data_IF_716002261375
#
_entry.id   IF_716002261375
#
_cell.length_a   1.000
_cell.length_b   1.000
_cell.length_c   1.000
_cell.angle_alpha   90.00
_cell.angle_beta   90.00
_cell.angle_gamma   90.00
#
_symmetry.space_group_name_H-M   'P 1'
#
loop_
_entity.id
_entity.type
_entity.pdbx_description
1 polymer ?
#
# COMPACT_ATOMS: atom_id res chain seq x y z
N UNK A 1 12.95 7.81 -27.96
CA UNK A 1 13.18 8.25 -29.03
C UNK A 1 13.72 6.71 -29.42
N UNK A 2 14.82 6.21 -29.19
CA UNK A 2 15.42 4.95 -29.10
C UNK A 2 14.75 3.71 -29.29
N UNK A 3 13.43 3.39 -28.84
CA UNK A 3 12.73 2.61 -28.82
C UNK A 3 11.87 2.81 -29.88
N UNK A 4 11.14 3.82 -30.71
CA UNK A 4 10.34 4.39 -31.54
C UNK A 4 11.26 3.98 -32.56
N UNK A 5 12.94 4.33 -32.85
CA UNK A 5 13.67 3.89 -33.84
C UNK A 5 13.82 2.51 -34.15
N UNK A 6 13.93 2.04 -32.99
CA UNK A 6 14.13 -0.14 -33.31
C UNK A 6 12.58 0.09 -33.27
N UNK A 7 11.49 -0.19 -33.43
CA UNK A 7 10.59 -0.52 -33.43
C UNK A 7 9.91 -0.36 -35.14
N UNK A 8 10.31 0.84 -35.87
CA UNK A 8 10.38 0.97 -37.30
C UNK A 8 11.05 0.47 -37.85
N UNK A 9 12.90 0.36 -37.50
CA UNK A 9 13.51 -0.73 -37.95
C UNK A 9 13.06 -2.00 -38.00
N UNK A 10 12.61 -2.30 -37.32
CA UNK A 10 12.21 -4.15 -37.20
C UNK A 10 10.82 -3.96 -38.00
N UNK A 11 9.71 -3.30 -37.90
CA UNK A 11 9.11 -2.93 -39.21
C UNK A 11 9.53 -2.75 -40.15
N UNK A 12 10.21 -2.33 -40.71
CA UNK A 12 10.97 -1.82 -42.24
C UNK A 12 11.68 -2.97 -42.60
N UNK A 13 12.27 -3.60 -41.93
CA UNK A 13 12.90 -5.18 -42.12
C UNK A 13 12.23 -6.62 -42.64
N UNK A 14 10.88 -6.20 -41.79
CA UNK A 14 9.76 -7.30 -42.13
C UNK A 14 9.47 -6.64 -43.54
N UNK A 15 8.68 -5.47 -43.50
CA UNK A 15 7.95 -4.86 -44.70
C UNK A 15 9.51 -5.36 -46.03
N UNK A 16 10.30 -4.87 -46.03
CA UNK A 16 11.44 -5.30 -47.03
C UNK A 16 11.59 -7.07 -47.25
N UNK A 17 11.45 -7.93 -46.10
CA UNK A 17 11.44 -9.08 -46.73
C UNK A 17 10.45 -9.59 -47.69
N UNK A 18 9.15 -8.65 -46.78
CA UNK A 18 7.57 -9.22 -47.85
C UNK A 18 8.26 -8.81 -49.41
N UNK A 19 8.35 -7.19 -49.36
CA UNK A 19 8.42 -7.14 -51.07
C UNK A 19 9.13 -8.22 -51.50
N UNK A 20 10.30 -8.86 -51.16
CA UNK A 20 11.13 -9.58 -52.01
C UNK A 20 10.34 -10.55 -51.93
N UNK A 21 9.68 -11.40 -51.23
CA UNK A 21 8.50 -12.46 -51.85
C UNK A 21 7.72 -11.90 -52.92
N UNK A 22 7.38 -10.86 -52.67
CA UNK A 22 6.12 -10.58 -53.56
C UNK A 22 6.65 -10.35 -55.15
N UNK A 23 7.99 -9.96 -55.02
CA UNK A 23 8.59 -9.76 -55.77
C UNK A 23 9.12 -11.37 -56.85
N UNK A 24 9.39 -12.10 -55.93
CA UNK A 24 9.93 -13.39 -56.40
C UNK A 24 8.48 -14.22 -56.83
N UNK A 25 7.76 -14.02 -56.37
CA UNK A 25 6.62 -14.95 -56.54
C UNK A 25 5.68 -14.16 -57.99
N UNK A 26 5.94 -12.75 -57.85
CA UNK A 26 5.26 -12.29 -59.56
C UNK A 26 6.27 -12.53 -60.34
N UNK A 27 7.47 -12.57 -60.75
CA UNK A 27 8.94 -13.14 -61.66
C UNK A 27 8.34 -14.70 -61.39
N UNK A 28 8.04 -15.38 -61.08
CA UNK A 28 7.73 -16.88 -60.71
C UNK A 28 6.17 -17.40 -61.75
N UNK A 29 5.10 -16.50 -61.34
CA UNK A 29 4.38 -16.45 -62.30
C UNK A 29 4.10 -16.02 -63.64
N UNK A 30 5.48 -14.85 -63.92
CA UNK A 30 5.66 -14.10 -64.86
C UNK A 30 6.21 -15.43 -66.22
N UNK A 31 7.27 -15.95 -65.25
CA UNK A 31 7.86 -16.96 -65.98
C UNK A 31 7.12 -18.23 -66.81
N UNK A 32 6.00 -18.83 -65.92
CA UNK A 32 5.05 -19.54 -66.23
C UNK A 32 4.00 -19.28 -67.27
N UNK A 33 3.80 -17.96 -67.09
CA UNK A 33 2.73 -17.61 -68.32
C UNK A 33 3.42 -17.45 -69.15
N UNK A 34 4.50 -16.45 -69.70
CA UNK A 34 5.04 -16.25 -71.00
C UNK A 34 5.67 -16.97 -71.32
N UNK A 35 6.39 -18.27 -70.83
CA UNK A 35 7.35 -19.30 -71.83
C UNK A 35 6.82 -20.27 -71.95
N UNK A 36 6.96 -21.28 -73.56
CA UNK A 36 6.50 -22.08 -73.51
C UNK A 36 7.39 -23.55 -74.06
N UNK A 37 6.70 -24.58 -72.77
CA UNK A 37 7.82 -25.63 -72.15
C UNK A 37 8.34 -26.02 -73.32
N UNK A 38 8.17 -26.10 -74.99
CA UNK A 38 8.50 -26.82 -75.91
C UNK A 38 9.37 -25.68 -76.50
N UNK A 39 9.67 -24.77 -76.29
CA UNK A 39 10.69 -23.97 -77.14
C UNK A 39 11.77 -23.65 -76.63
N UNK A 40 12.05 -23.66 -75.38
CA UNK A 40 12.94 -22.86 -74.28
C UNK A 40 13.73 -24.40 -74.25
N UNK A 41 14.82 -24.38 -74.29
CA UNK A 41 16.10 -24.77 -73.98
C UNK A 41 16.10 -25.11 -72.18
N UNK A 42 16.42 -25.82 -71.61
CA UNK A 42 16.35 -25.53 -70.17
C UNK A 42 15.29 -25.07 -69.12
N UNK A 43 14.03 -25.09 -69.72
CA UNK A 43 13.06 -24.43 -69.16
C UNK A 43 13.10 -24.69 -67.43
N UNK A 44 12.86 -26.10 -67.32
CA UNK A 44 12.88 -26.98 -66.11
C UNK A 44 13.88 -26.52 -65.28
N UNK A 45 14.94 -26.14 -65.35
CA UNK A 45 16.12 -25.65 -64.89
C UNK A 45 15.65 -24.61 -63.88
N UNK A 46 15.61 -23.56 -64.81
CA UNK A 46 15.30 -22.12 -64.58
C UNK A 46 13.76 -22.17 -63.81
N UNK A 47 12.85 -22.67 -63.88
CA UNK A 47 11.59 -23.27 -63.22
C UNK A 47 12.40 -23.42 -61.57
N UNK A 48 13.10 -24.86 -61.50
CA UNK A 48 13.88 -25.09 -59.89
C UNK A 48 14.46 -23.88 -59.49
N UNK A 49 15.30 -23.13 -60.63
CA UNK A 49 16.15 -22.22 -59.82
C UNK A 49 14.92 -20.60 -59.61
N UNK A 50 13.92 -20.46 -59.85
CA UNK A 50 13.09 -19.55 -59.49
C UNK A 50 12.07 -20.32 -58.24
N UNK A 51 11.68 -21.32 -58.13
CA UNK A 51 11.17 -22.01 -57.01
C UNK A 51 12.09 -21.65 -55.71
N UNK A 52 13.66 -22.12 -56.01
CA UNK A 52 14.31 -22.09 -54.41
C UNK A 52 14.81 -20.84 -54.03
N UNK A 53 14.44 -20.10 -55.01
CA UNK A 53 14.81 -18.34 -54.68
C UNK A 53 13.74 -17.65 -54.04
N UNK A 54 12.43 -18.19 -54.22
CA UNK A 54 11.06 -18.24 -53.76
C UNK A 54 11.28 -18.88 -52.58
N UNK A 55 11.45 -20.41 -52.05
CA UNK A 55 11.34 -20.85 -51.00
C UNK A 55 12.36 -19.75 -49.78
N UNK A 56 13.41 -19.31 -50.42
CA UNK A 56 14.09 -18.57 -49.64
C UNK A 56 14.11 -17.25 -49.09
N UNK A 57 12.98 -16.79 -50.12
CA UNK A 57 12.53 -15.67 -49.90
C UNK A 57 11.07 -15.48 -48.54
N UNK A 58 10.76 -16.76 -48.74
CA UNK A 58 9.66 -16.97 -48.02
C UNK A 58 9.98 -17.60 -46.75
N UNK A 59 10.98 -18.11 -46.16
CA UNK A 59 11.79 -18.32 -45.19
C UNK A 59 12.39 -17.00 -44.72
N UNK A 60 12.88 -16.68 -45.22
CA UNK A 60 13.41 -14.83 -45.03
C UNK A 60 12.35 -14.33 -44.43
N UNK A 61 10.79 -13.92 -45.30
CA UNK A 61 10.07 -13.73 -44.83
C UNK A 61 9.36 -13.79 -43.41
N UNK A 62 9.15 -15.56 -42.71
CA UNK A 62 8.88 -15.70 -42.17
C UNK A 62 9.34 -15.76 -40.76
N UNK A 63 11.09 -15.92 -40.93
CA UNK A 63 11.92 -15.17 -39.69
C UNK A 63 11.77 -14.07 -39.41
N UNK A 64 11.70 -13.28 -40.36
CA UNK A 64 11.77 -11.57 -40.08
C UNK A 64 10.21 -11.50 -39.64
N UNK A 65 9.59 -12.17 -39.35
CA UNK A 65 8.19 -11.85 -39.09
C UNK A 65 8.04 -12.52 -37.90
N UNK A 66 8.28 -13.20 -37.22
CA UNK A 66 9.11 -14.38 -35.83
C UNK A 66 9.87 -13.29 -35.09
N UNK A 67 10.86 -12.72 -35.97
CA UNK A 67 11.69 -11.92 -34.86
C UNK A 67 11.10 -11.00 -34.27
N UNK A 68 9.71 -10.02 -35.82
CA UNK A 68 9.25 -8.69 -35.40
C UNK A 68 8.27 -9.09 -34.34
N UNK A 69 7.66 -10.14 -34.17
CA UNK A 69 6.69 -10.42 -33.27
C UNK A 69 7.35 -10.79 -31.68
N UNK A 70 8.54 -11.27 -32.08
CA UNK A 70 8.77 -11.67 -30.75
C UNK A 70 9.64 -10.04 -29.74
N UNK A 71 10.03 -9.49 -30.62
CA UNK A 71 11.00 -7.88 -30.55
C UNK A 71 9.55 -7.16 -29.90
N UNK A 72 9.07 -6.82 -30.76
CA UNK A 72 7.62 -5.56 -30.45
C UNK A 72 6.65 -6.30 -28.96
N UNK A 73 6.83 -7.93 -29.05
CA UNK A 73 5.91 -8.59 -27.48
C UNK A 73 7.10 -7.74 -26.15
N UNK A 74 8.42 -8.19 -26.42
CA UNK A 74 9.48 -7.94 -25.41
C UNK A 74 9.00 -6.41 -25.33
N UNK A 75 9.04 -5.40 -26.67
CA UNK A 75 9.55 -4.08 -25.89
C UNK A 75 7.90 -3.31 -25.21
N UNK A 76 6.59 -3.73 -25.61
CA UNK A 76 5.48 -3.73 -25.09
C UNK A 76 5.70 -3.89 -23.64
N UNK A 77 5.93 -5.28 -23.26
CA UNK A 77 6.12 -6.10 -22.30
C UNK A 77 7.12 -4.77 -20.90
N UNK A 78 8.58 -4.89 -21.85
CA UNK A 78 9.26 -3.73 -21.18
C UNK A 78 8.70 -2.38 -20.20
N UNK A 79 7.77 -1.90 -21.80
CA UNK A 79 7.31 -0.33 -21.10
C UNK A 79 6.17 -1.29 -20.34
N UNK A 80 5.72 -1.53 -20.10
CA UNK A 80 4.56 -1.94 -19.28
C UNK A 80 5.12 -2.13 -17.42
N UNK A 81 6.13 -2.62 -17.51
CA UNK A 81 7.04 -2.75 -16.39
C UNK A 81 7.95 -1.06 -15.94
N UNK A 82 7.87 -0.85 -16.79
CA UNK A 82 8.99 0.45 -16.78
C UNK A 82 8.06 1.57 -16.54
N UNK A 83 6.94 1.41 -16.79
CA UNK A 83 5.13 2.63 -16.77
C UNK A 83 4.90 2.51 -14.98
N UNK A 84 4.78 1.13 -14.53
CA UNK A 84 4.68 0.68 -13.15
C UNK A 84 5.82 0.92 -12.47
N UNK A 85 6.57 0.83 -12.74
CA UNK A 85 8.09 1.20 -12.00
C UNK A 85 8.20 2.22 -11.39
N UNK A 86 7.68 3.50 -12.84
CA UNK A 86 7.80 4.87 -12.61
C UNK A 86 6.68 5.36 -12.02
N UNK A 87 5.48 4.54 -12.04
CA UNK A 87 4.26 5.39 -11.33
C UNK A 87 4.95 5.26 -9.44
N UNK A 88 5.29 3.99 -9.40
CA UNK A 88 5.51 3.33 -7.47
C UNK A 88 6.80 4.23 -7.11
N UNK A 89 7.92 4.57 -8.05
CA UNK A 89 9.17 4.90 -7.67
C UNK A 89 8.65 6.62 -7.80
N UNK A 90 7.37 7.48 -7.86
CA UNK A 90 6.72 8.90 -7.93
C UNK A 90 5.95 8.63 -6.69
N UNK A 91 5.43 7.40 -6.25
CA UNK A 91 4.43 7.46 -5.33
C UNK A 91 5.01 7.39 -4.05
N UNK A 92 6.22 6.38 -4.00
CA UNK A 92 7.15 5.73 -2.72
C UNK A 92 7.09 7.26 -2.29
N UNK A 93 7.73 8.38 -2.79
CA UNK A 93 8.02 9.61 -1.92
C UNK A 93 7.03 9.87 -0.99
N UNK A 94 5.65 10.12 -1.60
CA UNK A 94 4.73 10.34 -1.07
C UNK A 94 4.36 9.75 0.05
N UNK A 95 4.19 8.47 -0.18
CA UNK A 95 3.85 7.61 1.22
C UNK A 95 5.17 7.89 2.07
N UNK A 96 6.30 7.71 1.52
CA UNK A 96 7.49 7.54 3.06
C UNK A 96 7.16 9.07 3.53
N UNK A 97 7.14 10.39 2.51
CA UNK A 97 6.49 11.45 3.45
C UNK A 97 5.68 11.73 4.16
N UNK A 98 4.50 10.87 3.76
CA UNK A 98 3.51 11.09 4.53
C UNK A 98 3.66 9.77 5.87
N UNK A 99 4.41 9.12 6.12
CA UNK A 99 4.78 7.94 7.07
C UNK A 99 5.61 8.76 8.25
N UNK A 100 6.85 9.46 7.48
CA UNK A 100 7.57 10.48 8.26
C UNK A 100 6.89 11.63 8.69
N UNK A 101 5.79 12.36 8.13
CA UNK A 101 4.98 13.64 8.56
C UNK A 101 4.05 12.93 9.71
N UNK A 102 4.04 11.75 9.44
CA UNK A 102 3.09 10.88 10.63
C UNK A 102 3.67 11.39 11.99
N UNK A 103 3.45 12.13 12.64
CA UNK A 103 3.99 12.58 13.91
C UNK A 103 3.05 11.44 14.95
N UNK A 104 3.37 10.32 14.92
CA UNK A 104 3.46 8.73 15.71
C UNK A 104 3.48 9.93 16.61
N UNK A 105 2.23 10.20 17.82
CA UNK A 105 2.31 10.98 18.85
C UNK A 105 3.07 9.63 19.65
N UNK A 106 4.02 10.15 20.94
CA UNK A 106 4.22 8.89 22.00
C UNK A 106 2.82 9.03 22.66
N UNK A 107 2.36 7.78 22.97
CA UNK A 107 1.06 7.29 23.87
C UNK A 107 1.22 7.98 25.25
N UNK A 108 2.64 7.55 25.60
CA UNK A 108 2.90 8.35 27.12
C UNK A 108 3.51 9.89 27.13
N UNK A 109 3.54 10.26 27.93
CA UNK A 109 4.66 11.25 28.68
C UNK A 109 3.92 12.68 27.85
N UNK A 110 3.18 12.61 26.55
CA UNK A 110 2.68 13.56 25.98
C UNK A 110 1.41 14.56 26.38
N UNK A 111 1.74 15.73 25.98
CA UNK A 111 0.62 16.77 26.17
C UNK A 111 -0.99 16.68 26.33
N UNK A 112 -1.67 16.22 26.91
CA UNK A 112 -3.33 15.74 26.79
C UNK A 112 -4.23 16.83 26.27
N UNK A 113 -3.80 18.61 25.85
CA UNK A 113 -4.31 19.47 24.90
C UNK A 113 -4.08 19.25 23.65
N UNK A 114 -2.90 18.47 23.55
CA UNK A 114 -2.07 18.18 22.17
C UNK A 114 -2.98 16.95 21.54
N UNK A 115 -2.72 15.71 22.19
CA UNK A 115 -3.77 14.74 22.14
C UNK A 115 -4.97 14.85 21.90
N UNK A 116 -5.91 15.60 22.47
CA UNK A 116 -6.82 16.28 21.76
C UNK A 116 -6.97 17.23 20.17
N UNK A 117 -6.12 17.95 20.01
CA UNK A 117 -5.87 19.09 19.01
C UNK A 117 -5.78 18.11 17.84
N UNK A 118 -5.08 17.06 17.95
CA UNK A 118 -5.49 16.19 16.81
C UNK A 118 -6.37 15.56 15.65
N UNK A 119 -7.54 15.26 16.96
CA UNK A 119 -8.77 14.82 16.77
C UNK A 119 -9.30 16.02 16.34
N UNK A 120 -10.13 16.07 14.80
CA UNK A 120 -10.96 16.55 14.90
C UNK A 120 -12.61 16.93 14.94
N UNK A 121 -12.77 15.86 15.66
CA UNK A 121 -14.22 15.41 15.72
C UNK A 121 -14.74 15.27 17.73
N UNK A 122 -13.51 15.21 18.27
CA UNK A 122 -13.88 14.91 19.52
C UNK A 122 -12.45 15.89 20.48
N UNK A 123 -13.05 16.39 22.01
CA UNK A 123 -12.39 16.91 22.73
C UNK A 123 -11.58 15.93 23.69
N UNK A 124 -11.81 14.81 23.39
CA UNK A 124 -11.33 13.91 24.33
C UNK A 124 -9.93 13.01 23.58
N UNK A 125 -8.52 12.67 24.32
CA UNK A 125 -7.48 11.63 23.87
C UNK A 125 -7.79 10.77 23.28
N UNK A 126 -7.37 10.08 22.10
CA UNK A 126 -7.57 9.00 22.02
C UNK A 126 -7.27 7.84 22.80
N UNK A 127 -5.89 8.01 22.69
CA UNK A 127 -6.04 6.41 24.69
C UNK A 127 -7.44 6.41 25.28
N UNK A 128 -7.62 7.39 25.44
CA UNK A 128 -8.90 7.47 26.71
C UNK A 128 -10.38 6.91 26.08
N UNK A 129 -10.34 7.34 24.92
CA UNK A 129 -11.79 6.71 24.37
C UNK A 129 -11.25 5.62 23.97
N UNK A 130 -10.67 4.92 23.49
CA UNK A 130 -10.04 3.31 23.40
C UNK A 130 -10.53 2.87 24.59
N UNK A 131 -9.28 2.74 25.25
CA UNK A 131 -9.61 2.04 26.57
C UNK A 131 -11.19 2.15 27.51
N UNK A 132 -11.65 3.26 27.00
CA UNK A 132 -12.96 3.13 27.69
C UNK A 132 -14.21 2.32 27.17
N UNK A 133 -14.06 2.79 25.79
CA UNK A 133 -15.00 1.81 24.90
C UNK A 133 -14.55 0.04 25.00
N UNK A 134 -13.17 -0.29 25.34
CA UNK A 134 -13.06 -1.06 25.53
C UNK A 134 -13.46 -2.03 27.28
N UNK A 135 -14.09 -1.02 27.56
CA UNK A 135 -14.38 -1.24 28.78
C UNK A 135 -15.71 -1.50 29.16
N UNK A 136 -16.60 -0.58 28.40
CA UNK A 136 -17.59 -0.30 28.53
C UNK A 136 -18.75 -1.69 28.47
N UNK A 137 -17.98 -3.02 27.44
CA UNK A 137 -18.93 -4.18 27.66
C UNK A 137 -18.42 -4.90 28.79
N UNK A 138 -17.33 -4.42 29.65
CA UNK A 138 -16.28 -5.55 30.32
C UNK A 138 -16.76 -5.00 32.25
N UNK A 139 -17.65 -4.03 32.44
CA UNK A 139 -17.88 -3.50 33.61
C UNK A 139 -17.97 -4.89 34.69
N UNK A 140 -18.68 -5.60 34.62
CA UNK A 140 -19.19 -6.79 35.53
C UNK A 140 -17.70 -7.46 36.11
N UNK A 141 -16.79 -7.16 35.18
CA UNK A 141 -15.45 -8.22 35.72
C UNK A 141 -15.03 -7.84 37.03
N UNK A 142 -14.64 -8.84 37.59
CA UNK A 142 -14.19 -8.37 38.94
C UNK A 142 -12.68 -8.36 39.37
N UNK A 143 -12.52 -7.18 40.18
CA UNK A 143 -10.91 -6.66 40.30
C UNK A 143 -10.87 -5.39 39.22
N UNK A 144 -12.00 -5.09 39.10
CA UNK A 144 -11.06 -4.35 37.43
C UNK A 144 -10.60 -3.12 37.90
N UNK A 145 -9.10 -2.56 37.59
CA UNK A 145 -8.49 -1.72 37.91
C UNK A 145 -7.47 -1.80 39.26
N UNK A 146 -7.83 -2.63 39.97
CA UNK A 146 -7.32 -3.48 40.96
C UNK A 146 -6.57 -4.59 40.70
N UNK A 147 -6.78 -5.69 39.74
CA UNK A 147 -6.05 -6.45 39.20
C UNK A 147 -5.06 -6.20 38.41
N UNK A 148 -3.45 -6.68 38.28
CA UNK A 148 -2.63 -6.45 37.37
C UNK A 148 -2.37 -6.93 36.15
N UNK A 149 -2.36 -6.53 34.63
CA UNK A 149 -2.31 -7.19 33.52
C UNK A 149 -1.28 -8.45 33.72
N UNK A 150 -1.45 -8.95 32.16
CA UNK A 150 -0.33 -9.65 31.50
C UNK A 150 0.33 -8.77 30.57
N UNK A 151 1.79 -8.33 31.15
CA UNK A 151 2.55 -7.88 30.75
C UNK A 151 2.63 -7.59 28.89
N UNK A 152 2.51 -9.34 28.33
CA UNK A 152 2.94 -9.23 26.93
C UNK A 152 1.68 -8.77 26.30
N UNK A 153 0.48 -8.85 26.84
CA UNK A 153 -0.79 -8.29 26.00
C UNK A 153 -1.05 -6.65 26.26
N UNK A 154 -0.66 -6.29 27.44
CA UNK A 154 -0.25 -4.91 27.46
C UNK A 154 0.69 -4.25 26.70
N UNK A 155 1.62 -4.38 26.17
CA UNK A 155 2.77 -4.21 25.49
C UNK A 155 2.14 -4.07 23.73
N UNK A 156 1.18 -5.18 23.48
CA UNK A 156 0.37 -5.11 22.31
C UNK A 156 -0.51 -4.41 22.04
N UNK A 157 -1.33 -3.66 22.84
CA UNK A 157 -2.42 -3.32 22.80
C UNK A 157 -1.79 -1.64 22.51
N UNK A 158 -0.58 -1.01 23.68
CA UNK A 158 -0.13 -0.41 23.43
C UNK A 158 0.55 -0.08 21.83
N UNK A 159 1.04 -0.63 21.27
CA UNK A 159 1.77 -0.85 19.86
C UNK A 159 0.45 -0.73 19.19
N UNK A 160 -0.74 -1.53 19.09
CA UNK A 160 -1.95 -1.02 18.14
C UNK A 160 -2.30 0.34 18.32
N UNK A 161 -2.50 0.78 19.73
CA UNK A 161 -2.65 2.11 20.48
C UNK A 161 -1.93 3.41 19.45
N UNK A 162 -0.38 3.12 19.66
CA UNK A 162 0.16 4.30 18.82
C UNK A 162 0.39 3.93 17.44
N UNK A 163 -0.06 2.70 16.60
CA UNK A 163 -0.58 2.80 16.02
C UNK A 163 -1.85 3.14 14.83
N UNK A 164 -2.23 3.52 15.70
CA UNK A 164 -3.98 4.17 15.96
C UNK A 164 -4.86 2.75 15.06
N UNK A 165 -4.57 1.11 15.01
CA UNK A 165 -5.39 0.97 14.26
C UNK A 165 -6.25 0.43 14.85
N UNK A 166 -7.12 0.65 16.18
CA UNK A 166 -8.04 0.11 16.54
C UNK A 166 -9.43 1.42 16.68
N UNK A 167 -9.80 1.30 15.80
CA UNK A 167 -10.95 2.26 15.20
C UNK A 167 -11.96 2.71 16.10
N UNK A 168 -13.06 3.18 15.53
CA UNK A 168 -14.53 3.31 15.98
C UNK A 168 -15.33 2.48 15.28
N UNK A 169 -15.10 1.58 13.96
CA UNK A 169 -15.54 0.58 13.60
C UNK A 169 -14.79 -0.78 13.55
N UNK A 170 -14.18 -0.73 14.34
CA UNK A 170 -13.38 -2.43 14.71
C UNK A 170 -14.49 -2.80 15.69
N UNK A 171 -14.99 -4.02 15.18
CA UNK A 171 -15.77 -4.36 16.54
C UNK A 171 -15.06 -5.02 17.74
N UNK A 172 -15.09 -4.51 18.90
CA UNK A 172 -14.72 -4.82 19.76
C UNK A 172 -14.31 -6.37 20.38
N UNK A 173 -15.56 -6.93 19.77
CA UNK A 173 -16.02 -8.13 20.73
C UNK A 173 -15.16 -8.99 20.06
N UNK A 174 -13.97 -8.93 18.80
CA UNK A 174 -13.57 -10.11 17.91
C UNK A 174 -12.48 -10.15 18.54
N UNK A 175 -11.89 -8.83 19.40
CA UNK A 175 -10.36 -8.79 19.87
C UNK A 175 -9.73 -9.63 21.08
N UNK A 176 -10.86 -9.91 21.74
CA UNK A 176 -10.77 -10.75 23.25
C UNK A 176 -9.49 -10.17 24.04
N UNK A 177 -9.45 -8.67 24.09
CA UNK A 177 -8.35 -8.29 24.88
C UNK A 177 -9.02 -8.20 26.51
N UNK A 178 -8.48 -8.33 26.85
CA UNK A 178 -7.85 -8.42 28.78
C UNK A 178 -8.55 -7.28 29.62
N UNK A 179 -9.56 -7.06 29.70
CA UNK A 179 -10.27 -6.09 30.28
C UNK A 179 -9.56 -4.97 31.14
N UNK A 180 -8.50 -6.13 32.14
CA UNK A 180 -7.45 -5.94 33.41
C UNK A 180 -6.31 -4.85 32.50
N UNK A 181 -5.81 -5.19 31.17
CA UNK A 181 -5.34 -4.61 30.13
C UNK A 181 -5.72 -3.52 30.12
N UNK A 182 -6.34 -3.29 29.41
CA UNK A 182 -6.97 -1.76 29.12
C UNK A 182 -7.44 -0.98 30.26
N UNK A 183 -7.81 -1.45 31.55
CA UNK A 183 -7.88 -0.38 32.68
C UNK A 183 -6.22 -0.08 33.38
N UNK A 184 -5.25 -1.15 32.47
CA UNK A 184 -3.85 -0.58 33.27
C UNK A 184 -3.33 0.27 32.15
N UNK A 185 -3.99 0.06 31.40
CA UNK A 185 -3.34 0.88 30.17
C UNK A 185 -3.59 1.87 30.34
N UNK A 186 -5.07 2.52 30.86
CA UNK A 186 -5.64 3.96 30.80
C UNK A 186 -4.93 4.58 32.31
N UNK A 187 -5.02 3.83 33.65
CA UNK A 187 -4.04 4.11 34.72
C UNK A 187 -2.84 4.70 33.98
N UNK A 188 -2.01 4.14 33.40
CA UNK A 188 -0.68 4.38 33.22
C UNK A 188 -0.33 5.29 32.38
N UNK A 189 -1.74 5.69 31.33
CA UNK A 189 -1.66 6.59 30.52
C UNK A 189 -1.92 8.20 31.21
N UNK A 190 -3.07 8.01 32.33
CA UNK A 190 -3.00 9.20 33.25
C UNK A 190 -2.11 9.60 34.27
N UNK A 191 -1.18 8.42 34.71
CA UNK A 191 0.00 8.36 35.08
C UNK A 191 1.04 9.54 34.54
N UNK A 192 1.29 9.43 33.62
CA UNK A 192 2.30 9.36 32.44
C UNK A 192 2.11 10.81 32.07
N UNK A 193 0.85 11.26 31.86
CA UNK A 193 0.68 12.88 31.84
C UNK A 193 1.76 13.73 32.35
N UNK A 194 2.12 14.71 31.53
CA UNK A 194 2.97 16.02 32.33
C UNK A 194 2.15 16.77 33.10
N UNK A 195 1.09 17.25 33.44
CA UNK A 195 0.32 17.70 33.96
C UNK A 195 -0.91 16.87 34.18
N UNK A 196 -1.17 16.64 35.78
CA UNK A 196 -2.22 15.43 35.53
C UNK A 196 -3.29 16.56 35.23
N UNK A 197 -4.15 15.46 35.49
CA UNK A 197 -5.69 15.66 34.76
C UNK A 197 -6.55 16.57 35.42
N UNK A 198 -6.49 16.93 36.67
CA UNK A 198 -6.90 18.18 37.70
C UNK A 198 -6.39 19.51 37.21
N UNK A 199 -4.81 19.09 36.71
CA UNK A 199 -3.88 20.32 36.52
C UNK A 199 -3.49 20.51 37.79
N UNK A 200 -2.19 20.82 37.77
CA UNK A 200 -1.39 20.99 39.24
C UNK A 200 -1.31 22.59 39.81
N UNK A 201 -2.16 23.76 38.60
CA UNK A 201 -2.21 24.67 38.97
C UNK A 201 -3.53 25.05 40.10
N UNK A 202 -4.43 23.96 39.80
CA UNK A 202 -6.00 24.20 40.35
C UNK A 202 -6.04 23.09 41.77
N UNK A 203 -4.94 22.42 41.90
CA UNK A 203 -4.36 21.40 43.02
C UNK A 203 -4.79 21.98 44.85
N UNK A 204 -4.30 23.57 44.72
CA UNK A 204 -4.62 24.19 46.23
C UNK A 204 -6.01 24.47 46.63
N UNK A 205 -6.91 24.92 45.50
CA UNK A 205 -8.03 24.80 45.51
C UNK A 205 -9.09 23.03 45.62
N UNK A 206 -8.62 22.40 45.33
CA UNK A 206 -9.31 20.86 45.19
C UNK A 206 -8.91 20.14 46.56
N UNK A 207 -7.65 20.95 47.26
CA UNK A 207 -6.96 20.26 48.37
C UNK A 207 -7.83 21.50 49.81
N UNK A 208 -8.32 22.60 49.26
CA UNK A 208 -9.09 23.74 50.64
C UNK A 208 -10.37 23.08 50.48
N UNK A 209 -11.15 22.63 49.74
CA UNK A 209 -12.05 22.32 49.21
C UNK A 209 -12.61 20.43 49.91
N UNK A 210 -11.09 19.33 49.55
CA UNK A 210 -11.82 18.43 50.60
C UNK A 210 -11.58 18.73 52.40
N UNK A 211 -10.55 19.71 52.45
CA UNK A 211 -10.41 19.77 53.81
C UNK A 211 -11.40 20.69 54.85
N UNK A 212 -12.36 21.71 53.90
CA UNK A 212 -13.75 21.90 54.04
C UNK A 212 -14.76 21.12 54.24
N UNK A 213 -14.66 19.98 53.12
CA UNK A 213 -15.68 18.72 53.62
C UNK A 213 -15.26 17.76 54.63
N UNK A 214 -14.45 17.68 55.30
CA UNK A 214 -13.27 17.07 56.34
C UNK A 214 -13.74 17.61 57.53
N UNK A 215 -13.76 19.20 58.04
CA UNK A 215 -13.82 19.86 59.17
C UNK A 215 -15.76 20.01 59.11
N UNK A 216 -16.36 20.11 58.26
CA UNK A 216 -17.77 20.32 57.96
C UNK A 216 -18.12 19.04 58.38
N UNK A 217 -17.86 17.65 58.36
CA UNK A 217 -18.36 16.04 58.39
C UNK A 217 -17.91 15.90 59.65
N UNK A 218 -16.74 16.45 60.17
CA UNK A 218 -16.36 16.34 61.69
C UNK A 218 -17.20 17.42 63.03
N UNK A 219 -17.47 18.55 62.42
CA UNK A 219 -18.24 19.79 63.15
C UNK A 219 -19.69 18.99 63.28
N UNK A 220 -20.10 18.16 62.19
CA UNK A 220 -21.53 17.02 61.77
C UNK A 220 -21.45 16.37 63.33
N UNK A 221 -20.31 15.56 62.93
CA UNK A 221 -20.61 14.77 63.97
C UNK A 221 -20.36 15.05 65.39
N UNK A 222 -19.41 16.38 65.67
CA UNK A 222 -19.15 17.00 67.08
C UNK A 222 -20.51 17.22 67.71
N UNK A 223 -21.71 17.81 66.75
CA UNK A 223 -22.78 18.74 67.09
C UNK A 223 -23.45 16.83 67.16
N UNK A 224 -23.47 15.87 66.47
CA UNK A 224 -24.68 14.93 67.01
C UNK A 224 -24.12 14.19 68.10
N UNK A 225 -23.28 14.09 69.03
CA UNK A 225 -23.19 13.79 70.29
C UNK A 225 -23.53 14.71 71.25
#
# INVERSE_FOLDING_TARGET
STIRQTMTELRDNYEKAQRKLETADANFKKFQTRSDPLTLANFDERLRELEDIRCECEQSRTLSRDIYATETYKIAKNQFYNNISRYLSSKMPEIEQRLENDDLIPLFGYDLIKHCSKRKDTLIAYPIEICIRLLENSLNEEGLFRIAPSQGKQKKIVAELILQTIGRGTALNELNYDPHVSASILKQYLRELPDRLLTTALLPQWNEIISLRLTLFSLFLIQSS
#
